data_IF_133874399298
#
_entry.id   IF_133874399298
#
_cell.length_a   1.000
_cell.length_b   1.000
_cell.length_c   1.000
_cell.angle_alpha   90.00
_cell.angle_beta   90.00
_cell.angle_gamma   90.00
#
_symmetry.space_group_name_H-M   'P 1'
#
loop_
_entity.id
_entity.type
_entity.pdbx_description
1 polymer ?
#
# COMPACT_ATOMS: atom_id res chain seq x y z
N UNK A 1 0.46 -5.29 7.86
CA UNK A 1 0.18 -4.71 6.26
C UNK A 1 -0.51 -4.02 5.87
N UNK A 2 -2.23 -4.01 6.68
CA UNK A 2 -2.68 -3.48 6.17
C UNK A 2 -3.17 -2.04 5.56
N UNK A 3 -2.57 -1.03 6.39
CA UNK A 3 -2.47 0.44 6.29
C UNK A 3 -1.69 0.26 4.90
N UNK A 4 -0.35 -0.30 4.69
CA UNK A 4 0.50 -0.28 3.75
C UNK A 4 -0.37 -0.67 1.89
N UNK A 5 -0.71 -1.77 2.38
CA UNK A 5 -1.82 -2.59 1.28
C UNK A 5 -3.29 -1.80 1.09
N UNK A 6 -3.58 -0.42 1.97
CA UNK A 6 -5.02 0.09 2.12
C UNK A 6 -4.26 1.38 0.91
N UNK A 7 -3.08 2.03 1.51
CA UNK A 7 -2.27 3.24 0.56
C UNK A 7 -1.67 2.79 -1.21
N UNK A 8 -1.58 1.46 -0.93
CA UNK A 8 -0.58 0.80 -2.44
C UNK A 8 -2.24 0.34 -3.23
N UNK A 9 -3.35 0.17 -3.12
CA UNK A 9 -4.95 -0.03 -3.32
C UNK A 9 -5.11 1.21 -4.48
N UNK A 10 -4.88 2.47 -3.23
CA UNK A 10 -5.32 3.51 -3.39
C UNK A 10 -4.83 4.77 -4.31
N UNK A 11 -3.22 4.47 -4.46
CA UNK A 11 -2.17 4.71 -4.98
C UNK A 11 -2.96 3.96 -6.72
N UNK A 12 -2.85 2.83 -6.75
CA UNK A 12 -2.86 2.14 -7.64
C UNK A 12 -4.23 2.33 -8.73
N UNK A 13 -5.22 2.34 -7.73
CA UNK A 13 -6.67 3.23 -8.21
C UNK A 13 -6.64 4.61 -8.57
N UNK A 14 -5.47 5.60 -8.10
CA UNK A 14 -5.38 7.03 -8.63
C UNK A 14 -4.52 6.78 -9.73
N UNK A 15 -3.49 6.12 -9.66
CA UNK A 15 -2.87 6.35 -10.69
C UNK A 15 -3.63 5.96 -11.98
N UNK A 16 -4.36 4.86 -12.13
CA UNK A 16 -4.77 4.39 -13.47
C UNK A 16 -6.06 5.34 -13.31
N UNK A 17 -6.77 5.57 -12.45
CA UNK A 17 -8.11 6.71 -13.01
C UNK A 17 -7.63 8.22 -13.41
N UNK A 18 -6.86 8.80 -12.50
CA UNK A 18 -6.79 10.00 -12.69
C UNK A 18 -5.44 10.63 -13.90
N UNK A 19 -4.12 9.51 -13.55
CA UNK A 19 -3.10 9.97 -14.20
C UNK A 19 -2.81 9.86 -15.46
N UNK A 20 -3.89 7.90 -15.84
CA UNK A 20 -3.52 7.89 -17.26
C UNK A 20 -5.35 8.27 -17.85
N UNK A 21 -5.75 9.31 -17.19
CA UNK A 21 -7.07 9.93 -17.55
C UNK A 21 -8.52 8.63 -18.44
N UNK A 22 -8.51 7.56 -17.69
CA UNK A 22 -9.32 6.34 -17.94
C UNK A 22 -11.08 6.89 -17.11
N UNK A 23 -10.91 8.23 -16.56
CA UNK A 23 -11.97 8.30 -16.02
C UNK A 23 -12.78 8.35 -16.95
N UNK A 24 -14.58 8.00 -16.90
CA UNK A 24 -15.35 8.16 -17.96
C UNK A 24 -15.25 7.33 -19.43
N UNK A 25 -13.82 6.32 -19.32
CA UNK A 25 -14.08 5.77 -20.54
C UNK A 25 -14.30 4.80 -20.35
N UNK A 26 -14.49 3.83 -19.65
CA UNK A 26 -14.79 2.12 -19.14
C UNK A 26 -16.00 2.07 -18.61
N UNK A 27 -17.08 1.15 -19.16
CA UNK A 27 -18.15 0.57 -18.49
C UNK A 27 -18.05 -0.64 -17.25
N UNK A 28 -18.81 -0.47 -16.38
CA UNK A 28 -18.88 -1.14 -14.97
C UNK A 28 -17.96 -2.52 -14.67
N UNK A 29 -18.25 -3.59 -16.29
CA UNK A 29 -17.84 -4.79 -16.24
C UNK A 29 -16.04 -4.41 -16.50
N UNK A 30 -15.89 -3.22 -17.64
CA UNK A 30 -14.46 -3.43 -17.16
C UNK A 30 -13.75 -3.68 -16.24
N UNK A 31 -14.70 -1.93 -15.38
CA UNK A 31 -13.83 -1.83 -14.10
C UNK A 31 -13.69 -3.21 -12.98
N UNK A 32 -14.53 -4.01 -13.46
CA UNK A 32 -14.68 -5.31 -12.43
C UNK A 32 -13.51 -6.16 -13.09
N UNK A 33 -12.79 -6.25 -14.27
CA UNK A 33 -11.96 -6.49 -14.64
C UNK A 33 -10.50 -6.30 -13.83
N UNK A 34 -10.20 -4.88 -13.77
CA UNK A 34 -9.37 -4.37 -13.17
C UNK A 34 -9.31 -4.46 -11.70
N UNK A 35 -10.48 -4.78 -10.94
CA UNK A 35 -10.58 -5.30 -9.67
C UNK A 35 -9.26 -6.87 -9.68
N UNK A 36 -9.13 -7.53 -10.47
CA UNK A 36 -8.50 -9.04 -10.35
C UNK A 36 -6.77 -8.32 -10.24
N UNK A 37 -6.08 -7.39 -11.24
CA UNK A 37 -4.96 -7.57 -11.24
C UNK A 37 -4.22 -6.22 -9.80
N UNK A 38 -5.65 -5.80 -9.46
CA UNK A 38 -5.41 -4.71 -8.45
C UNK A 38 -5.06 -5.64 -7.16
N UNK A 39 -5.59 -6.73 -7.07
CA UNK A 39 -5.65 -7.68 -5.67
C UNK A 39 -4.22 -8.21 -6.06
N UNK A 40 -4.11 -8.72 -7.47
CA UNK A 40 -3.23 -9.93 -7.36
C UNK A 40 -2.14 -9.22 -7.10
N UNK A 41 -1.66 -8.06 -7.56
CA UNK A 41 -0.76 -6.52 -6.96
C UNK A 41 -0.36 -6.33 -5.65
N UNK A 42 -1.81 -6.06 -4.99
CA UNK A 42 -1.35 -5.78 -3.53
C UNK A 42 -1.04 -7.40 -2.81
N UNK A 43 -1.35 -8.88 -3.45
CA UNK A 43 -1.38 -9.82 -2.56
C UNK A 43 0.35 -10.20 -3.00
N UNK A 44 0.73 -10.14 -4.21
CA UNK A 44 2.20 -10.37 -4.73
C UNK A 44 2.96 -8.99 -3.82
N UNK A 45 2.65 -7.95 -3.71
CA UNK A 45 3.32 -7.06 -3.12
C UNK A 45 3.32 -7.56 -1.44
N UNK A 46 2.23 -7.23 -0.78
CA UNK A 46 2.51 -8.45 0.67
C UNK A 46 3.50 -9.70 0.76
N UNK A 47 2.95 -10.61 -0.31
CA UNK A 47 3.80 -11.35 -0.08
C UNK A 47 5.57 -11.33 -0.02
N UNK A 48 5.76 -10.48 -1.33
CA UNK A 48 7.57 -10.36 -1.43
C UNK A 48 7.82 -9.65 -0.07
N UNK A 49 7.10 -8.22 -0.04
CA UNK A 49 7.52 -7.38 0.92
C UNK A 49 7.27 -8.20 2.58
N UNK A 50 6.10 -9.22 2.77
CA UNK A 50 6.30 -9.85 3.98
C UNK A 50 7.30 -10.98 4.21
N UNK A 51 8.04 -11.58 3.24
CA UNK A 51 9.61 -12.33 2.94
C UNK A 51 10.24 -11.75 2.95
N UNK A 52 10.53 -10.41 3.13
CA UNK A 52 11.61 -9.71 3.40
C UNK A 52 11.94 -8.83 5.00
N UNK A 53 10.52 -8.22 5.03
CA UNK A 53 9.96 -7.81 6.43
C UNK A 53 8.67 -8.19 7.51
N UNK A 54 8.74 -8.30 8.46
CA UNK A 54 7.65 -8.86 9.29
C UNK A 54 6.56 -7.73 9.46
N UNK A 55 6.72 -6.18 9.04
CA UNK A 55 6.12 -5.10 9.31
C UNK A 55 5.67 -4.27 8.16
N UNK A 56 4.56 -3.65 7.80
CA UNK A 56 4.83 -2.65 6.63
C UNK A 56 5.27 -1.74 6.14
N UNK A 57 5.88 -1.24 5.15
CA UNK A 57 6.70 -0.16 4.92
C UNK A 57 6.03 1.01 5.76
N UNK A 58 4.80 1.45 5.76
CA UNK A 58 4.24 2.42 6.26
C UNK A 58 3.43 1.78 7.26
N UNK A 59 4.02 0.93 7.95
CA UNK A 59 3.85 0.62 9.39
C UNK A 59 4.61 1.29 10.34
N UNK A 60 6.17 0.72 9.40
CA UNK A 60 7.15 1.01 10.35
C UNK A 60 7.64 2.17 10.42
N UNK A 61 7.24 3.30 9.35
CA UNK A 61 7.50 4.57 8.77
C UNK A 61 6.60 5.39 10.16
N UNK A 62 5.31 5.24 10.06
CA UNK A 62 4.75 5.41 11.43
C UNK A 62 4.97 4.99 12.79
N UNK A 63 5.62 4.36 13.21
CA UNK A 63 5.91 3.78 14.50
C UNK A 63 7.26 4.82 14.57
N UNK A 64 8.12 4.93 13.47
CA UNK A 64 9.21 5.64 13.30
C UNK A 64 8.76 7.05 13.73
N UNK A 65 7.95 7.78 13.08
CA UNK A 65 7.34 8.90 13.28
C UNK A 65 7.33 9.25 14.39
N UNK A 66 5.98 8.44 15.29
CA UNK A 66 5.14 8.15 16.62
C UNK A 66 6.42 8.57 17.72
N UNK A 67 7.41 7.51 17.20
CA UNK A 67 8.57 7.60 18.19
C UNK A 67 9.18 9.41 18.78
N UNK A 68 9.67 9.57 17.04
CA UNK A 68 9.78 11.12 17.22
C UNK A 68 9.14 11.64 17.71
N UNK A 69 8.04 11.97 17.41
CA UNK A 69 6.82 13.03 17.99
C UNK A 69 6.56 13.21 19.66
N UNK A 70 6.60 11.87 19.84
CA UNK A 70 6.48 11.58 21.33
C UNK A 70 7.92 11.83 21.97
N UNK A 71 8.84 12.06 21.41
CA UNK A 71 10.45 12.38 22.09
C UNK A 71 10.76 10.91 23.25
N UNK A 72 10.63 10.34 23.06
CA UNK A 72 10.93 8.86 23.34
C UNK A 72 11.82 8.14 22.17
N UNK A 73 13.10 7.69 23.11
CA UNK A 73 14.26 7.76 21.96
C UNK A 73 14.48 5.98 22.00
N UNK A 74 14.69 6.21 20.55
CA UNK A 74 14.45 4.63 19.89
C UNK A 74 15.59 3.55 20.50
N UNK A 75 15.27 2.90 21.97
CA UNK A 75 15.25 1.73 22.06
C UNK A 75 15.37 0.52 21.66
N UNK A 76 16.23 -0.26 20.99
CA UNK A 76 16.71 -1.38 19.91
C UNK A 76 14.85 -1.51 18.74
N UNK A 77 14.73 -1.55 18.23
CA UNK A 77 13.98 -2.38 16.85
C UNK A 77 15.05 -2.89 16.20
N UNK A 78 15.20 -4.17 16.68
CA UNK A 78 15.84 -5.40 16.57
C UNK A 78 15.68 -5.34 14.53
N UNK A 79 16.54 -5.34 13.87
CA UNK A 79 16.49 -6.06 12.42
C UNK A 79 15.94 -7.49 12.36
#
# INVERSE_FOLDING_TARGET
MALSNYLLQTLICTTLFYQFGLFMKFDRLTLLIFVIPVWLANLLFSWIWLRFYRQGPVEWLWRQLTLRASGTSLSGTSR
#
